data_IF_223642768551
#
_entry.id   IF_223642768551
#
_cell.length_a   1.000
_cell.length_b   1.000
_cell.length_c   1.000
_cell.angle_alpha   90.00
_cell.angle_beta   90.00
_cell.angle_gamma   90.00
#
_symmetry.space_group_name_H-M   'P 1'
#
loop_
_entity.id
_entity.type
_entity.pdbx_description
1 polymer ?
#
# COMPACT_ATOMS: atom_id res chain seq x y z
N UNK A 1 78.36 -17.36 -8.54
CA UNK A 1 77.90 -16.73 -7.41
C UNK A 1 76.85 -17.00 -6.99
N UNK A 2 76.81 -17.60 -5.34
CA UNK A 2 77.10 -17.08 -4.37
C UNK A 2 76.87 -15.45 -3.72
N UNK A 3 76.36 -15.42 -2.88
CA UNK A 3 75.82 -16.08 -1.29
C UNK A 3 74.21 -16.79 -1.24
N UNK A 4 73.58 -17.46 -0.47
CA UNK A 4 74.37 -17.51 0.95
C UNK A 4 73.96 -16.62 1.88
N UNK A 5 73.01 -16.85 3.18
CA UNK A 5 72.46 -17.84 3.84
C UNK A 5 72.14 -17.23 4.74
N UNK A 6 70.90 -17.89 6.45
CA UNK A 6 70.22 -19.41 6.26
C UNK A 6 69.64 -19.04 7.42
N UNK A 7 68.61 -19.99 7.55
CA UNK A 7 67.46 -20.15 9.02
C UNK A 7 66.17 -19.80 8.74
N UNK A 8 65.14 -20.08 9.29
CA UNK A 8 64.84 -21.94 9.69
C UNK A 8 63.47 -22.63 10.62
N UNK A 9 63.72 -23.43 10.35
CA UNK A 9 62.85 -24.74 11.60
C UNK A 9 61.21 -24.25 11.52
N UNK A 10 60.93 -25.17 11.28
CA UNK A 10 59.56 -26.04 10.82
C UNK A 10 59.26 -26.67 12.58
N UNK A 11 58.19 -27.45 13.32
CA UNK A 11 57.61 -28.44 12.54
C UNK A 11 55.88 -28.48 13.12
N UNK A 12 54.76 -29.51 13.09
CA UNK A 12 53.72 -29.53 13.54
C UNK A 12 52.89 -28.38 13.14
N UNK A 13 51.84 -29.31 12.33
CA UNK A 13 50.28 -28.08 12.18
C UNK A 13 49.15 -29.32 12.21
N UNK A 14 47.85 -28.32 11.81
CA UNK A 14 46.73 -29.46 12.24
C UNK A 14 45.82 -29.19 11.04
N UNK A 15 45.00 -29.93 10.50
CA UNK A 15 44.24 -29.75 9.70
C UNK A 15 42.63 -28.83 10.40
N UNK A 16 41.96 -27.83 9.45
CA UNK A 16 40.97 -27.38 10.03
C UNK A 16 40.15 -27.19 8.52
N UNK A 17 38.90 -27.50 8.57
CA UNK A 17 38.18 -27.64 7.58
C UNK A 17 37.55 -26.25 6.82
N UNK A 18 37.26 -26.78 5.61
CA UNK A 18 36.77 -25.21 4.56
C UNK A 18 35.12 -25.43 4.85
N UNK A 19 34.92 -24.61 5.92
CA UNK A 19 33.77 -24.17 6.32
C UNK A 19 33.01 -23.14 5.50
N UNK A 20 32.31 -23.63 4.32
CA UNK A 20 31.63 -22.79 2.76
C UNK A 20 30.38 -22.26 3.62
N UNK A 21 30.95 -21.56 3.78
CA UNK A 21 29.21 -20.16 4.32
C UNK A 21 28.34 -20.24 3.65
N UNK A 22 27.20 -21.52 3.60
CA UNK A 22 26.22 -21.33 2.84
C UNK A 22 25.39 -20.41 2.95
N UNK A 23 24.69 -20.03 1.57
CA UNK A 23 24.35 -18.58 1.62
C UNK A 23 22.63 -19.04 2.11
N UNK A 24 22.72 -18.48 3.30
CA UNK A 24 21.52 -17.87 3.64
C UNK A 24 21.16 -16.57 3.21
N UNK A 25 19.86 -16.98 2.28
CA UNK A 25 19.68 -15.71 1.63
C UNK A 25 18.91 -15.21 2.59
N UNK A 26 19.41 -13.85 3.77
CA UNK A 26 18.71 -12.92 4.21
C UNK A 26 18.30 -12.34 3.14
N UNK A 27 16.57 -12.75 2.98
CA UNK A 27 15.43 -11.67 2.79
C UNK A 27 15.32 -10.61 3.00
N UNK A 28 16.62 -9.79 2.86
CA UNK A 28 16.69 -8.12 2.98
C UNK A 28 15.33 -7.64 2.25
N UNK A 29 14.28 -6.99 3.08
CA UNK A 29 13.11 -6.39 2.81
C UNK A 29 13.50 -4.72 2.69
N UNK A 30 14.17 -4.60 1.14
CA UNK A 30 14.42 -3.66 0.87
C UNK A 30 12.91 -3.18 1.00
N UNK A 31 12.47 -2.34 1.88
CA UNK A 31 11.35 -1.45 1.92
C UNK A 31 11.74 0.10 0.72
N UNK A 32 11.33 -0.32 -0.24
CA UNK A 32 11.03 0.97 -1.33
C UNK A 32 10.22 1.93 -0.71
N UNK A 33 11.15 2.63 -0.25
CA UNK A 33 10.56 4.04 0.46
C UNK A 33 9.75 4.87 -1.40
N UNK A 34 7.97 4.16 -1.47
CA UNK A 34 7.48 4.54 -2.64
C UNK A 34 7.60 6.23 -1.89
N UNK A 35 7.68 7.16 -2.93
CA UNK A 35 7.89 8.77 -2.41
C UNK A 35 6.65 9.21 -2.72
N UNK A 36 5.96 9.54 -1.32
CA UNK A 36 4.62 10.26 -1.54
C UNK A 36 4.94 10.74 -2.11
N UNK A 37 3.78 10.99 -3.42
CA UNK A 37 3.22 11.48 -4.42
C UNK A 37 2.78 12.67 -3.92
N UNK A 38 2.85 14.02 -3.88
CA UNK A 38 2.33 15.03 -3.29
C UNK A 38 0.88 15.08 -4.29
N UNK A 39 0.02 14.72 -2.95
CA UNK A 39 -1.65 14.22 -3.57
C UNK A 39 -2.45 15.03 -2.55
N UNK A 40 -3.10 16.24 -3.02
CA UNK A 40 -4.47 16.89 -2.32
C UNK A 40 -5.43 16.43 -2.30
N UNK A 41 -6.09 15.81 -1.58
CA UNK A 41 -7.41 15.92 -1.37
C UNK A 41 -7.94 16.98 -0.94
N UNK A 42 -8.93 18.37 -1.63
CA UNK A 42 -9.09 19.21 -1.71
C UNK A 42 -10.74 19.60 -1.66
N UNK A 43 -11.73 19.88 -0.47
CA UNK A 43 -12.83 20.72 -0.87
C UNK A 43 -13.26 21.05 -1.97
N UNK A 44 -14.15 20.61 -2.80
CA UNK A 44 -15.04 20.99 -4.17
C UNK A 44 -16.03 22.04 -3.44
N UNK A 45 -17.49 21.80 -4.49
CA UNK A 45 -18.35 22.42 -4.50
C UNK A 45 -19.18 21.97 -3.07
N UNK A 46 -19.94 22.69 -2.27
CA UNK A 46 -20.68 22.38 -1.15
C UNK A 46 -21.98 22.30 -1.41
N UNK A 47 -22.41 21.04 -0.31
CA UNK A 47 -24.08 20.78 0.08
C UNK A 47 -24.36 22.00 1.16
N UNK A 48 -25.13 23.09 0.65
CA UNK A 48 -25.27 24.13 1.68
C UNK A 48 -26.80 23.59 2.70
N UNK A 49 -26.77 23.69 3.51
CA UNK A 49 -28.28 23.68 4.48
C UNK A 49 -28.20 25.10 5.34
N UNK A 50 -28.97 26.06 4.54
CA UNK A 50 -29.53 26.95 5.46
C UNK A 50 -27.94 27.90 5.84
N UNK A 51 -28.38 28.17 7.40
CA UNK A 51 -27.34 29.21 8.03
C UNK A 51 -26.52 28.34 8.97
N UNK A 52 -26.26 26.92 8.96
CA UNK A 52 -26.26 26.52 10.11
C UNK A 52 -25.64 25.14 9.80
N UNK A 53 -25.65 24.52 8.39
CA UNK A 53 -24.18 23.70 8.05
C UNK A 53 -24.16 23.55 6.35
N UNK A 54 -22.99 22.87 6.16
CA UNK A 54 -22.66 22.76 4.87
C UNK A 54 -21.54 21.34 5.09
N UNK A 55 -21.51 20.47 3.61
CA UNK A 55 -21.25 19.83 3.62
C UNK A 55 -20.18 19.26 2.31
N UNK A 56 -18.74 18.37 2.06
CA UNK A 56 -18.37 17.92 1.11
C UNK A 56 -18.86 16.68 0.50
N UNK A 57 -19.28 16.39 -0.44
CA UNK A 57 -19.13 15.02 -0.90
C UNK A 57 -18.40 14.55 -2.43
N UNK A 58 -17.40 13.97 -2.72
CA UNK A 58 -16.88 12.69 -1.68
C UNK A 58 -15.95 13.07 -0.60
N UNK A 59 -15.66 14.34 -0.48
CA UNK A 59 -14.74 14.79 0.03
C UNK A 59 -14.75 14.74 1.99
N UNK A 60 -15.48 14.80 2.23
CA UNK A 60 -16.48 14.26 3.82
C UNK A 60 -15.95 15.33 4.75
N UNK A 61 -15.48 16.36 4.51
CA UNK A 61 -15.97 17.62 5.13
C UNK A 61 -17.33 17.82 5.50
N UNK A 62 -17.60 18.00 6.83
CA UNK A 62 -18.74 19.21 7.05
C UNK A 62 -18.40 19.93 8.23
N UNK A 63 -19.52 21.49 8.32
CA UNK A 63 -18.99 22.62 8.79
C UNK A 63 -20.14 22.95 9.57
N UNK A 64 -20.58 23.27 10.64
CA UNK A 64 -21.77 23.19 11.39
C UNK A 64 -21.11 24.80 12.30
N UNK A 65 -22.53 25.47 12.47
CA UNK A 65 -22.24 26.89 13.36
C UNK A 65 -23.55 26.89 14.61
N UNK A 66 -23.35 27.38 15.62
CA UNK A 66 -24.23 27.40 16.56
C UNK A 66 -23.59 29.08 17.47
N UNK A 67 -24.95 29.70 17.48
CA UNK A 67 -24.70 30.71 18.33
C UNK A 67 -25.12 31.92 17.35
N UNK A 68 -24.63 33.01 16.79
CA UNK A 68 -24.75 34.32 15.92
C UNK A 68 -24.77 33.97 14.55
N UNK A 69 -25.59 34.01 13.58
CA UNK A 69 -25.73 33.90 12.28
C UNK A 69 -26.24 34.85 11.54
N UNK A 70 -25.88 35.30 10.21
CA UNK A 70 -26.19 36.45 9.73
C UNK A 70 -26.85 36.34 8.37
N UNK A 71 -26.14 35.24 7.27
CA UNK A 71 -27.39 34.83 6.12
C UNK A 71 -26.84 33.15 5.82
N UNK A 72 -27.46 32.96 5.03
CA UNK A 72 -27.63 31.38 4.75
C UNK A 72 -25.73 31.11 3.99
N UNK A 73 -25.12 30.01 4.30
CA UNK A 73 -23.84 29.71 3.88
C UNK A 73 -24.66 29.39 1.94
N UNK A 74 -23.41 30.18 1.26
CA UNK A 74 -23.38 29.62 -0.22
C UNK A 74 -22.36 29.29 -0.93
N UNK A 75 -22.32 28.80 -2.02
CA UNK A 75 -21.05 28.38 -2.53
C UNK A 75 -20.59 29.52 -3.17
N UNK A 76 -18.72 29.74 -3.33
CA UNK A 76 -18.42 30.69 -3.82
C UNK A 76 -17.31 30.35 -4.28
N UNK A 77 -15.38 30.97 -4.42
CA UNK A 77 -14.26 30.56 -5.64
C UNK A 77 -13.58 31.49 -5.00
N UNK A 78 -12.63 31.55 -4.26
CA UNK A 78 -11.59 32.08 -4.05
C UNK A 78 -10.80 32.76 -4.93
N UNK A 79 -10.47 33.78 -4.61
CA UNK A 79 -10.01 34.66 -5.85
C UNK A 79 -8.59 34.11 -6.38
N UNK A 80 -8.55 34.62 -7.74
CA UNK A 80 -7.36 33.95 -8.33
C UNK A 80 -6.15 34.45 -8.31
N UNK A 81 -5.81 35.64 -7.27
CA UNK A 81 -4.48 36.03 -6.85
C UNK A 81 -4.06 35.30 -5.65
N UNK A 82 -2.82 34.51 -6.35
CA UNK A 82 -2.32 33.67 -5.42
C UNK A 82 -1.55 33.83 -4.02
N UNK A 83 -2.29 33.97 -2.95
CA UNK A 83 -1.98 34.02 -1.33
C UNK A 83 -1.47 32.63 -0.65
N UNK A 84 -2.31 31.46 -1.88
CA UNK A 84 -2.28 30.47 -1.10
C UNK A 84 -0.97 29.63 -1.25
N UNK A 85 -0.35 28.45 -0.18
CA UNK A 85 0.32 27.48 -0.17
C UNK A 85 -0.51 26.06 0.25
N UNK A 86 -0.50 25.07 -0.56
CA UNK A 86 -0.87 23.88 -0.01
C UNK A 86 0.08 23.00 0.23
N UNK A 87 0.14 22.17 0.90
CA UNK A 87 1.87 21.48 0.89
C UNK A 87 1.85 20.17 0.43
N UNK A 88 0.36 19.71 -0.10
CA UNK A 88 0.03 18.26 -0.77
C UNK A 88 -0.46 18.75 -2.39
N UNK A 89 -0.04 19.86 -2.74
CA UNK A 89 0.26 19.92 -4.77
C UNK A 89 -1.06 20.28 -4.84
N UNK A 90 -2.45 20.80 -4.11
CA UNK A 90 -3.36 21.09 -4.73
C UNK A 90 -3.31 22.59 -5.20
N UNK A 91 -4.23 22.65 -6.04
CA UNK A 91 -4.52 23.54 -6.75
C UNK A 91 -5.51 25.03 -5.97
N UNK A 92 -5.17 26.00 -5.47
CA UNK A 92 -6.08 26.59 -4.21
C UNK A 92 -6.77 28.01 -5.03
N UNK A 93 -5.79 28.62 -5.86
CA UNK A 93 -6.26 29.76 -5.93
C UNK A 93 -7.52 29.47 -7.29
N UNK A 94 -8.74 30.22 -7.64
CA UNK A 94 -9.62 30.72 -8.36
C UNK A 94 -10.65 29.07 -8.20
N UNK A 95 -10.34 28.61 -6.88
CA UNK A 95 -11.54 26.91 -7.01
C UNK A 95 -12.22 27.35 -5.85
N UNK A 96 -13.35 26.57 -6.07
CA UNK A 96 -14.81 26.05 -4.95
C UNK A 96 -14.35 26.58 -3.84
N UNK A 97 -15.76 27.42 -3.05
CA UNK A 97 -15.44 27.69 -1.57
C UNK A 97 -16.92 27.63 -0.85
N UNK A 98 -16.75 27.51 0.21
CA UNK A 98 -18.20 28.22 1.22
C UNK A 98 -18.03 29.32 1.48
N UNK A 99 -18.84 30.22 1.56
CA UNK A 99 -18.62 31.48 1.62
C UNK A 99 -19.88 31.17 2.99
N UNK A 100 -18.94 31.82 3.90
CA UNK A 100 -20.05 32.19 5.36
C UNK A 100 -19.90 33.50 5.92
N UNK A 101 -20.89 34.08 5.62
CA UNK A 101 -20.98 35.51 6.49
C UNK A 101 -20.79 35.28 8.10
N UNK A 102 -19.78 35.58 8.94
CA UNK A 102 -19.90 35.67 10.17
C UNK A 102 -20.65 37.03 11.28
N UNK A 103 -21.39 36.86 11.82
CA UNK A 103 -22.64 37.85 12.16
C UNK A 103 -21.71 38.82 13.25
N UNK A 104 -21.77 40.07 12.88
CA UNK A 104 -21.12 41.35 13.28
C UNK A 104 -21.66 41.32 14.71
N UNK A 105 -20.97 39.90 15.83
CA UNK A 105 -21.40 40.23 17.03
C UNK A 105 -20.09 40.15 17.92
N UNK A 106 -20.09 40.58 19.36
CA UNK A 106 -19.19 40.03 20.04
C UNK A 106 -19.35 38.86 20.99
N UNK A 107 -21.01 38.44 20.66
CA UNK A 107 -21.37 37.37 21.47
C UNK A 107 -20.85 35.81 20.72
N UNK A 108 -19.84 34.91 21.44
CA UNK A 108 -19.78 34.04 20.62
C UNK A 108 -19.95 33.36 19.78
N UNK A 109 -19.87 33.33 18.15
CA UNK A 109 -20.58 31.74 17.47
C UNK A 109 -19.63 30.42 18.10
N UNK A 110 -20.08 29.69 17.78
CA UNK A 110 -19.26 28.07 17.95
C UNK A 110 -19.10 27.55 16.08
N UNK A 111 -18.19 27.58 15.80
CA UNK A 111 -18.12 26.90 14.19
C UNK A 111 -17.17 25.54 14.61
N UNK A 112 -17.94 24.45 13.95
CA UNK A 112 -17.63 22.97 14.32
C UNK A 112 -17.22 22.55 12.78
N UNK A 113 -15.81 22.22 12.95
CA UNK A 113 -15.63 21.34 11.36
C UNK A 113 -15.12 19.75 11.78
N UNK A 114 -15.85 19.17 11.19
CA UNK A 114 -15.39 17.44 10.84
C UNK A 114 -15.05 17.22 9.93
N UNK A 115 -14.10 16.32 9.58
CA UNK A 115 -13.76 15.16 9.03
C UNK A 115 -15.06 13.58 9.43
N UNK A 116 -15.14 12.90 7.61
CA UNK A 116 -15.30 11.95 8.03
C UNK A 116 -14.32 10.91 8.35
N UNK A 117 -13.36 10.88 7.84
CA UNK A 117 -12.30 10.11 7.90
C UNK A 117 -11.24 10.91 8.87
N UNK A 118 -10.08 10.09 9.95
CA UNK A 118 -9.07 11.02 10.65
C UNK A 118 -8.06 11.46 9.57
N UNK A 119 -7.91 13.01 9.46
CA UNK A 119 -6.46 13.41 8.66
C UNK A 119 -5.50 14.21 9.71
N UNK A 120 -4.74 13.91 9.02
CA UNK A 120 -2.69 14.23 9.77
C UNK A 120 -2.79 15.95 9.32
N UNK A 121 -2.43 16.78 9.49
CA UNK A 121 -2.05 18.08 9.32
C UNK A 121 -2.62 18.77 8.62
N UNK A 122 -4.14 19.25 8.30
CA UNK A 122 -5.39 19.43 7.55
C UNK A 122 -5.35 20.98 7.49
N UNK A 123 -5.27 21.64 6.28
CA UNK A 123 -5.12 22.96 6.08
C UNK A 123 -6.51 23.43 5.54
N UNK A 124 -6.34 24.75 6.15
CA UNK A 124 -7.46 25.86 5.98
C UNK A 124 -7.31 26.70 4.98
N UNK A 125 -7.80 26.99 3.98
CA UNK A 125 -7.37 28.00 2.99
C UNK A 125 -8.58 28.71 2.98
N UNK A 126 -8.49 30.19 3.39
CA UNK A 126 -8.91 30.84 3.59
C UNK A 126 -8.93 32.24 2.77
N UNK A 127 -9.92 33.16 1.70
CA UNK A 127 -10.13 34.33 1.08
C UNK A 127 -11.41 35.09 1.99
N UNK A 128 -11.13 36.52 1.74
CA UNK A 128 -12.10 37.73 2.87
C UNK A 128 -12.32 37.73 4.14
N UNK A 129 -11.43 37.37 5.08
CA UNK A 129 -11.05 37.32 6.33
C UNK A 129 -10.94 38.90 6.82
N UNK A 130 -12.01 39.40 7.54
CA UNK A 130 -12.00 41.11 7.72
C UNK A 130 -12.71 41.87 6.68
N UNK A 131 -13.18 42.84 6.95
CA UNK A 131 -13.51 43.81 6.30
C UNK A 131 -13.41 45.79 6.65
N UNK A 132 -14.23 46.20 6.82
CA UNK A 132 -14.17 47.30 7.30
C UNK A 132 -15.28 47.90 8.42
N UNK A 133 -15.28 49.31 9.17
CA UNK A 133 -16.72 49.54 10.15
C UNK A 133 -16.39 51.10 9.89
N UNK A 134 -17.03 52.03 9.67
CA UNK A 134 -16.67 53.30 9.43
C UNK A 134 -15.59 53.64 8.81
N UNK A 135 -14.78 54.31 8.97
CA UNK A 135 -13.29 54.52 8.37
C UNK A 135 -12.43 53.09 9.26
N UNK A 136 -12.51 52.18 10.15
CA UNK A 136 -11.70 51.31 10.91
C UNK A 136 -11.91 49.87 10.53
N UNK A 137 -10.61 49.35 9.83
CA UNK A 137 -10.31 47.90 9.35
C UNK A 137 -10.95 47.45 10.66
N UNK A 138 -11.71 45.57 10.63
CA UNK A 138 -12.20 45.30 11.07
C UNK A 138 -11.54 43.66 11.02
N UNK A 139 -12.45 42.32 11.95
CA UNK A 139 -12.26 41.33 11.49
C UNK A 139 -12.89 40.60 12.58
N UNK A 140 -13.34 39.18 12.27
CA UNK A 140 -13.70 38.01 12.81
C UNK A 140 -12.38 37.25 13.69
N UNK A 141 -12.28 37.11 14.75
CA UNK A 141 -11.37 36.17 15.33
C UNK A 141 -11.66 34.63 15.41
N UNK A 142 -10.92 34.14 15.31
CA UNK A 142 -11.13 32.25 15.09
C UNK A 142 -9.68 31.83 16.17
N UNK A 143 -10.72 31.51 17.33
CA UNK A 143 -9.82 30.81 18.48
C UNK A 143 -10.37 28.99 18.81
N UNK A 144 -9.26 28.33 18.44
CA UNK A 144 -9.44 26.67 18.59
C UNK A 144 -9.68 26.56 20.13
N UNK A 145 -10.88 26.11 20.43
CA UNK A 145 -11.32 25.82 21.91
C UNK A 145 -11.51 24.28 21.57
N UNK A 146 -11.78 23.34 20.84
CA UNK A 146 -11.84 22.01 21.03
C UNK A 146 -11.42 21.36 19.69
N UNK A 147 -11.03 20.07 20.04
CA UNK A 147 -10.35 19.27 18.60
C UNK A 147 -10.73 17.27 19.26
N UNK A 148 -10.71 17.00 18.40
CA UNK A 148 -10.56 15.34 18.69
C UNK A 148 -9.58 15.10 17.32
N UNK A 149 -8.51 14.44 17.98
CA UNK A 149 -7.75 13.96 17.16
C UNK A 149 -6.38 12.89 18.20
N UNK A 150 -5.86 12.39 17.23
CA UNK A 150 -4.87 11.30 17.78
C UNK A 150 -3.73 11.42 18.72
N UNK A 151 -2.78 13.05 18.71
CA UNK A 151 -2.37 13.50 19.05
C UNK A 151 -3.22 14.37 20.36
N UNK A 152 -2.50 13.98 21.20
CA UNK A 152 -3.03 14.87 22.78
C UNK A 152 -2.70 16.68 22.40
N UNK A 153 -2.99 16.86 21.14
CA UNK A 153 -2.80 17.97 20.92
C UNK A 153 -3.09 18.47 19.52
N UNK A 154 -3.67 19.71 18.76
CA UNK A 154 -3.44 20.55 17.43
C UNK A 154 -3.10 22.19 17.74
N UNK A 155 -2.49 22.08 17.04
CA UNK A 155 -2.02 23.47 16.76
C UNK A 155 -1.81 24.41 15.50
N UNK A 156 -1.98 25.82 15.13
CA UNK A 156 -1.79 25.95 13.71
C UNK A 156 -0.40 26.43 13.55
N UNK A 157 -0.27 26.28 12.35
CA UNK A 157 0.92 27.31 11.09
C UNK A 157 0.59 27.84 10.30
N UNK A 158 1.15 29.02 10.32
CA UNK A 158 0.56 30.15 8.81
C UNK A 158 1.60 29.42 7.74
N UNK A 159 1.01 28.73 6.64
CA UNK A 159 2.11 28.35 5.49
C UNK A 159 2.23 29.84 4.56
N UNK A 160 1.11 30.28 4.40
CA UNK A 160 1.23 31.45 3.51
C UNK A 160 -0.18 32.80 3.63
N UNK A 161 0.02 33.51 3.15
CA UNK A 161 -1.37 34.89 3.25
C UNK A 161 -0.27 36.25 2.66
N UNK A 162 -1.68 37.28 2.81
CA UNK A 162 -1.20 38.75 2.23
C UNK A 162 -0.56 39.46 4.09
N UNK A 163 0.00 40.56 4.03
CA UNK A 163 0.70 41.19 5.12
C UNK A 163 -0.24 41.05 6.24
N UNK A 164 -1.47 41.52 6.26
CA UNK A 164 -2.64 41.56 7.05
C UNK A 164 -3.20 39.98 7.45
N UNK A 165 -3.26 38.85 7.46
CA UNK A 165 -3.06 37.70 7.73
C UNK A 165 -2.40 37.47 9.17
N UNK A 166 -3.27 37.57 10.36
CA UNK A 166 -2.55 36.82 11.47
C UNK A 166 -2.92 35.90 11.98
N UNK A 167 -2.00 34.81 12.19
CA UNK A 167 -1.73 33.47 12.78
C UNK A 167 -1.13 33.35 13.77
N UNK A 168 -1.49 33.04 15.45
CA UNK A 168 -1.12 32.40 16.21
C UNK A 168 -0.95 30.87 16.15
N UNK A 169 -0.40 30.10 17.59
CA UNK A 169 -0.91 28.79 17.34
C UNK A 169 -2.07 28.37 17.86
N UNK A 170 -2.97 29.02 18.19
CA UNK A 170 -4.38 28.70 18.38
C UNK A 170 -5.15 29.53 17.90
N UNK A 171 -5.40 30.89 17.39
CA UNK A 171 -6.10 31.99 16.98
C UNK A 171 -6.07 32.36 15.12
N UNK A 172 -6.62 32.77 14.52
CA UNK A 172 -6.30 33.24 12.99
C UNK A 172 -7.18 34.47 13.23
N UNK A 173 -6.78 35.76 12.55
CA UNK A 173 -7.45 36.77 12.20
C UNK A 173 -7.30 37.69 11.29
N UNK A 174 -8.19 38.71 10.77
CA UNK A 174 -7.56 40.11 10.14
C UNK A 174 -6.57 41.26 11.48
N UNK A 175 -6.00 42.03 10.67
CA UNK A 175 -5.23 42.90 11.37
C UNK A 175 -6.46 43.67 11.97
N UNK A 176 -6.42 44.46 12.93
CA UNK A 176 -7.34 45.37 13.09
C UNK A 176 -7.11 47.07 13.36
N UNK A 177 -7.86 47.74 13.41
CA UNK A 177 -7.71 48.93 13.77
C UNK A 177 -6.90 49.77 12.93
N UNK A 178 -7.06 49.89 11.65
CA UNK A 178 -6.00 50.98 10.72
C UNK A 178 -6.96 51.37 9.87
N UNK A 179 -6.53 52.35 9.23
CA UNK A 179 -7.59 53.53 8.43
C UNK A 179 -8.15 52.67 7.16
N UNK A 180 -9.12 52.16 6.93
CA UNK A 180 -9.01 52.24 5.67
C UNK A 180 -9.10 53.04 4.26
N UNK A 181 -8.61 52.86 3.58
CA UNK A 181 -8.51 53.76 2.22
C UNK A 181 -9.13 52.95 0.85
N UNK A 182 -10.14 53.58 0.39
CA UNK A 182 -10.80 52.94 -0.53
C UNK A 182 -11.83 52.00 -0.62
N UNK A 183 -12.31 50.76 -1.37
CA UNK A 183 -12.93 49.95 -0.80
C UNK A 183 -12.58 48.75 -0.27
N UNK A 184 -13.08 48.03 -0.07
CA UNK A 184 -12.76 46.57 0.41
C UNK A 184 -12.20 45.40 -0.82
N UNK A 185 -11.38 45.49 -0.97
CA UNK A 185 -10.75 44.69 -2.44
C UNK A 185 -10.22 43.37 -1.65
N UNK A 186 -10.59 42.11 -2.52
CA UNK A 186 -10.30 41.26 -2.15
C UNK A 186 -8.70 40.53 -1.84
N UNK A 187 -8.16 40.00 -0.97
CA UNK A 187 -6.90 39.65 -0.95
C UNK A 187 -5.74 40.33 -1.17
N UNK A 188 -5.82 41.57 -1.13
CA UNK A 188 -4.84 42.58 -1.38
C UNK A 188 -3.52 42.14 -0.52
N UNK A 189 -2.63 43.40 -0.92
CA UNK A 189 -0.97 42.88 -0.75
C UNK A 189 -1.08 43.98 0.55
N UNK A 190 -1.91 45.16 0.58
CA UNK A 190 -1.80 46.79 1.58
C UNK A 190 -3.46 46.34 2.27
N UNK A 191 -2.87 46.32 3.58
CA UNK A 191 -3.66 46.02 4.75
C UNK A 191 -4.55 47.11 4.79
N UNK A 192 -4.55 48.00 4.38
CA UNK A 192 -5.30 49.47 4.48
C UNK A 192 -6.68 48.99 3.25
N UNK A 193 -6.80 48.39 2.14
CA UNK A 193 -7.30 48.26 0.82
C UNK A 193 -8.15 46.96 1.05
N UNK A 194 -8.00 46.28 1.53
CA UNK A 194 -8.69 44.53 1.29
C UNK A 194 -8.39 43.63 2.59
N UNK A 195 -9.04 42.67 2.20
CA UNK A 195 -9.40 41.41 3.26
C UNK A 195 -8.03 40.57 3.69
N UNK A 196 -8.27 40.08 4.21
CA UNK A 196 -6.66 38.76 4.95
C UNK A 196 -7.13 37.71 4.47
N UNK A 197 -6.26 37.16 3.62
CA UNK A 197 -5.90 35.52 2.71
C UNK A 197 -4.74 35.07 3.43
N UNK A 198 -4.80 33.40 2.68
CA UNK A 198 -3.92 33.02 3.08
C UNK A 198 -4.13 31.07 3.71
N UNK A 199 -3.22 30.26 3.88
CA UNK A 199 -3.54 29.06 4.42
C UNK A 199 -3.13 28.73 5.75
N UNK A 200 -3.52 28.24 6.16
CA UNK A 200 -3.46 27.47 8.00
C UNK A 200 -3.31 26.19 8.45
N UNK A 201 -1.99 25.07 8.77
CA UNK A 201 -2.05 24.38 8.73
C UNK A 201 -1.97 23.86 10.30
N UNK A 202 -2.94 23.12 10.80
CA UNK A 202 -3.54 22.43 11.75
C UNK A 202 -2.58 21.41 12.11
N UNK A 203 -1.24 21.23 12.96
CA UNK A 203 -0.74 20.34 13.57
C UNK A 203 -0.96 19.77 14.35
N UNK A 204 -1.08 18.23 13.50
CA UNK A 204 -1.85 17.14 15.03
C UNK A 204 -2.33 15.59 13.68
N UNK A 205 -2.18 14.41 14.26
CA UNK A 205 -2.55 13.36 13.60
C UNK A 205 -3.80 12.55 13.87
N UNK A 206 -5.01 12.35 13.12
CA UNK A 206 -5.81 11.59 12.84
C UNK A 206 -6.56 12.62 13.97
N UNK A 207 -6.95 13.58 13.12
CA UNK A 207 -7.69 14.37 13.22
C UNK A 207 -9.42 14.72 13.05
N UNK A 208 -10.45 14.38 13.64
CA UNK A 208 -11.73 14.10 12.99
C UNK A 208 -12.49 15.35 13.53
N UNK A 209 -11.78 16.52 14.13
CA UNK A 209 -12.98 17.66 14.88
C UNK A 209 -11.75 18.40 14.81
N UNK A 210 -12.26 19.83 14.69
CA UNK A 210 -11.67 21.28 15.12
C UNK A 210 -12.84 21.76 15.30
N UNK A 211 -13.13 22.81 16.59
CA UNK A 211 -13.82 23.59 17.23
C UNK A 211 -13.40 24.88 17.33
N UNK A 212 -14.26 26.15 16.68
CA UNK A 212 -13.84 27.28 17.14
C UNK A 212 -15.01 28.10 17.60
N UNK A 213 -14.39 28.95 18.42
CA UNK A 213 -14.77 30.37 19.35
C UNK A 213 -14.61 31.31 18.53
N UNK A 214 -16.09 32.07 17.82
CA UNK A 214 -15.60 33.29 16.57
C UNK A 214 -16.24 34.09 17.19
N UNK A 215 -15.31 35.60 17.08
CA UNK A 215 -15.95 36.84 18.26
C UNK A 215 -15.83 37.98 17.22
N UNK A 216 -16.18 38.91 16.97
CA UNK A 216 -15.64 40.13 15.87
C UNK A 216 -14.28 40.74 16.91
N UNK A 217 -14.06 41.78 16.13
CA UNK A 217 -12.93 42.61 16.84
C UNK A 217 -12.58 44.04 16.17
N UNK A 218 -12.62 44.91 16.65
CA UNK A 218 -12.98 46.44 16.36
C UNK A 218 -14.23 46.60 16.09
N UNK A 219 -14.49 47.66 15.21
CA UNK A 219 -16.26 48.35 15.19
C UNK A 219 -16.83 47.27 14.68
N UNK A 220 -18.26 46.67 14.78
CA UNK A 220 -19.50 46.09 14.69
C UNK A 220 -19.14 47.10 13.78
N UNK A 221 -19.32 46.47 12.26
CA UNK A 221 -20.00 47.11 11.04
C UNK A 221 -21.11 45.89 10.23
N UNK A 222 -20.84 45.48 8.53
CA UNK A 222 -21.21 44.31 8.19
C UNK A 222 -20.16 43.12 8.82
N UNK A 223 -20.79 41.59 8.97
CA UNK A 223 -20.16 41.16 9.25
C UNK A 223 -18.77 40.30 8.26
N UNK A 224 -18.01 39.65 8.63
CA UNK A 224 -16.61 38.69 7.83
C UNK A 224 -17.13 37.97 7.16
N UNK A 225 -17.40 37.96 5.20
CA UNK A 225 -17.68 36.85 4.78
C UNK A 225 -16.79 36.25 4.32
N UNK A 226 -16.42 35.17 4.99
CA UNK A 226 -14.95 34.48 4.75
C UNK A 226 -15.31 33.49 3.77
N UNK A 227 -14.12 33.10 2.70
CA UNK A 227 -14.62 31.81 1.64
C UNK A 227 -13.51 31.23 1.94
N UNK A 228 -13.82 29.58 2.56
CA UNK A 228 -13.22 28.63 2.92
C UNK A 228 -13.19 27.64 2.20
N UNK A 229 -12.21 26.50 1.77
CA UNK A 229 -11.73 25.13 1.57
C UNK A 229 -10.62 24.62 2.43
N UNK A 230 -10.57 23.49 2.79
CA UNK A 230 -9.85 22.34 3.42
C UNK A 230 -8.98 21.83 2.20
N UNK A 231 -8.18 21.33 2.63
CA UNK A 231 -6.86 20.42 1.94
C UNK A 231 -6.56 19.06 3.19
N UNK A 232 -6.30 18.36 2.57
CA UNK A 232 -5.49 17.10 3.79
C UNK A 232 -4.48 16.22 2.91
N UNK A 233 -3.33 15.35 3.27
CA UNK A 233 -3.11 14.70 2.36
C UNK A 233 -4.18 13.25 1.95
N UNK A 234 -4.56 13.29 0.60
CA UNK A 234 -5.16 12.20 0.20
C UNK A 234 -4.57 10.78 0.57
N UNK A 235 -5.28 9.88 0.21
CA UNK A 235 -5.23 8.49 0.12
C UNK A 235 -4.75 8.04 -1.09
N UNK A 236 -4.29 6.60 -0.81
CA UNK A 236 -3.59 6.25 -2.43
C UNK A 236 -3.46 4.59 -2.19
N UNK A 237 -3.32 3.56 -3.27
CA UNK A 237 -3.21 2.56 -3.29
C UNK A 237 -1.71 2.43 -4.39
N UNK A 238 -0.45 1.25 -3.74
CA UNK A 238 0.14 0.95 -4.28
C UNK A 238 -0.05 -0.66 -4.80
N UNK A 239 0.00 -1.35 -5.36
CA UNK A 239 0.03 -2.77 -6.09
C UNK A 239 1.32 -3.45 -6.22
N UNK A 240 1.34 -4.23 -5.41
CA UNK A 240 2.91 -4.89 -5.74
C UNK A 240 2.61 -6.10 -5.62
N UNK A 241 3.46 -6.85 -7.07
CA UNK A 241 3.26 -8.10 -7.84
C UNK A 241 4.38 -9.16 -7.26
N UNK A 242 4.50 -9.62 -6.77
CA UNK A 242 5.51 -10.95 -6.20
C UNK A 242 4.56 -11.84 -6.82
N UNK A 243 5.89 -13.21 -7.53
CA UNK A 243 5.73 -14.23 -8.29
C UNK A 243 6.89 -15.15 -7.36
N UNK A 244 6.65 -16.99 -7.37
CA UNK A 244 7.77 -17.82 -6.90
C UNK A 244 7.73 -18.59 -7.59
N UNK A 245 8.43 -19.75 -7.67
CA UNK A 245 9.10 -20.79 -9.10
C UNK A 245 8.93 -20.26 -10.38
N UNK A 246 8.63 -19.10 -10.71
CA UNK A 246 8.83 -18.59 -12.21
C UNK A 246 8.64 -16.88 -12.06
N UNK A 247 8.63 -16.62 -13.07
CA UNK A 247 8.10 -15.31 -13.67
C UNK A 247 7.01 -14.87 -14.86
N UNK A 248 6.40 -13.69 -14.72
CA UNK A 248 5.73 -13.38 -15.84
C UNK A 248 4.92 -12.09 -15.50
N UNK A 249 4.28 -12.12 -16.39
CA UNK A 249 3.10 -10.52 -17.05
C UNK A 249 1.86 -10.52 -16.01
N UNK A 250 1.22 -9.78 -15.37
CA UNK A 250 0.36 -9.88 -14.73
C UNK A 250 -0.53 -8.86 -14.44
N UNK A 251 -1.95 -9.23 -14.80
CA UNK A 251 -2.82 -8.09 -15.92
C UNK A 251 -4.13 -7.73 -14.60
N UNK A 252 -3.95 -6.72 -14.23
CA UNK A 252 -4.82 -5.87 -13.22
C UNK A 252 -5.99 -4.76 -13.35
N UNK A 253 -6.85 -5.36 -12.61
CA UNK A 253 -8.31 -3.90 -12.59
C UNK A 253 -7.98 -3.64 -11.51
N UNK A 254 -8.30 -1.70 -11.41
CA UNK A 254 -8.57 -1.14 -10.54
C UNK A 254 -10.44 -0.58 -10.51
N UNK A 255 -11.42 -0.56 -9.52
CA UNK A 255 -12.41 0.00 -9.47
C UNK A 255 -12.55 0.98 -8.53
N UNK A 256 -14.34 1.34 -8.09
CA UNK A 256 -14.73 1.94 -7.21
C UNK A 256 -13.86 3.26 -6.95
N UNK A 257 -12.98 3.23 -5.52
CA UNK A 257 -12.66 4.58 -4.98
C UNK A 257 -11.35 4.98 -5.98
N UNK A 258 -10.67 3.66 -6.48
CA UNK A 258 -9.19 4.54 -7.46
C UNK A 258 -9.58 4.51 -8.86
N UNK A 259 -11.19 4.79 -8.98
CA UNK A 259 -11.77 4.95 -10.33
C UNK A 259 -11.05 3.25 -11.18
N UNK A 260 -12.29 3.62 -12.57
CA UNK A 260 -11.66 2.35 -13.47
C UNK A 260 -10.71 2.55 -13.90
N UNK A 261 -10.06 1.29 -14.04
CA UNK A 261 -8.62 1.34 -14.91
C UNK A 261 -8.00 -0.99 -15.28
N UNK A 262 -7.11 -0.42 -15.90
CA UNK A 262 -6.40 -1.90 -15.98
C UNK A 262 -4.92 -0.93 -16.36
N UNK A 263 -4.26 -2.17 -15.65
CA UNK A 263 -2.63 -2.20 -15.70
C UNK A 263 -1.87 -3.13 -15.73
N UNK A 264 -0.61 -3.71 -16.05
CA UNK A 264 -0.26 -4.53 -16.04
C UNK A 264 1.45 -4.67 -15.20
N UNK A 265 1.61 -6.14 -14.62
CA UNK A 265 2.97 -5.89 -13.72
C UNK A 265 3.75 -7.24 -14.32
N UNK A 266 5.23 -6.95 -14.38
CA UNK A 266 5.98 -8.09 -15.40
C UNK A 266 7.05 -8.17 -13.63
N UNK A 267 6.72 -9.92 -13.31
CA UNK A 267 8.16 -9.56 -12.63
C UNK A 267 9.40 -10.41 -13.26
N UNK A 268 9.16 -10.72 -14.41
CA UNK A 268 10.87 -10.59 -15.12
C UNK A 268 11.70 -9.53 -14.73
N UNK A 269 10.89 -8.12 -15.11
CA UNK A 269 11.60 -7.11 -15.20
C UNK A 269 11.92 -6.72 -13.57
N UNK A 270 11.22 -6.62 -12.70
CA UNK A 270 11.49 -7.01 -10.99
C UNK A 270 10.49 -7.73 -10.26
N UNK A 271 11.29 -8.36 -9.05
CA UNK A 271 10.43 -9.32 -8.42
C UNK A 271 10.29 -9.05 -6.86
N UNK A 272 9.84 -8.56 -6.05
CA UNK A 272 8.32 -7.89 -6.76
C UNK A 272 8.43 -6.71 -7.49
N UNK A 273 7.35 -6.63 -8.19
CA UNK A 273 6.88 -5.47 -9.17
C UNK A 273 6.02 -4.88 -8.60
N UNK A 274 6.06 -3.33 -9.17
CA UNK A 274 5.25 -2.52 -8.11
C UNK A 274 4.60 -1.06 -9.21
N UNK A 275 3.13 -1.20 -9.08
CA UNK A 275 2.66 -0.32 -9.78
C UNK A 275 2.94 1.39 -10.14
N UNK A 276 2.99 2.62 -10.20
CA UNK A 276 2.52 3.33 -10.32
C UNK A 276 1.42 3.58 -8.45
N UNK A 277 1.47 4.61 -8.24
CA UNK A 277 0.65 4.54 -7.11
C UNK A 277 -1.01 5.56 -7.34
N UNK A 278 -2.18 4.83 -7.23
CA UNK A 278 -3.42 4.87 -7.73
C UNK A 278 -4.06 6.35 -6.64
N UNK A 279 -4.26 7.27 -7.03
CA UNK A 279 -5.20 7.72 -6.13
C UNK A 279 -6.79 7.48 -5.72
N UNK A 280 -6.56 7.56 -4.46
CA UNK A 280 -8.23 7.40 -3.48
C UNK A 280 -8.66 8.60 -4.26
N UNK A 281 -9.79 8.33 -5.28
CA UNK A 281 -10.88 9.97 -5.45
C UNK A 281 -12.04 9.87 -4.99
N UNK A 282 -12.78 8.69 -4.09
CA UNK A 282 -14.14 8.83 -3.44
C UNK A 282 -13.62 7.86 -2.13
N UNK A 283 -13.94 8.48 -1.10
CA UNK A 283 -14.02 7.76 0.24
C UNK A 283 -15.16 7.48 0.48
N UNK A 284 -16.33 7.45 -0.04
CA UNK A 284 -17.68 6.76 0.05
C UNK A 284 -18.14 5.35 -0.58
N UNK A 285 -16.50 5.14 -1.49
CA UNK A 285 -16.94 3.89 -2.43
C UNK A 285 -15.85 2.86 -1.17
N UNK A 286 -16.11 1.80 -2.16
CA UNK A 286 -14.78 0.60 -1.98
C UNK A 286 -13.57 1.08 -2.70
N UNK A 287 -13.20 0.11 -2.39
CA UNK A 287 -11.46 -0.23 -3.55
C UNK A 287 -11.96 -1.06 -3.92
N UNK A 288 -11.49 -1.81 -5.17
CA UNK A 288 -11.71 -3.23 -5.65
C UNK A 288 -10.34 -2.89 -6.64
N UNK A 289 -9.72 -4.37 -6.68
CA UNK A 289 -8.31 -4.76 -7.22
C UNK A 289 -8.33 -6.38 -7.50
N UNK A 290 -8.46 -5.99 -9.22
CA UNK A 290 -8.93 -7.80 -9.59
C UNK A 290 -7.27 -8.04 -10.42
N UNK A 291 -7.01 -8.95 -9.58
CA UNK A 291 -5.75 -9.41 -10.48
C UNK A 291 -6.89 -10.33 -11.42
N UNK A 292 -6.92 -9.76 -13.17
CA UNK A 292 -8.34 -9.89 -13.88
C UNK A 292 -8.67 -11.35 -14.57
N UNK A 293 -7.54 -11.44 -15.25
CA UNK A 293 -7.13 -13.13 -15.23
C UNK A 293 -5.92 -13.65 -14.62
N UNK A 294 -5.34 -14.64 -13.86
CA UNK A 294 -4.62 -15.66 -13.33
C UNK A 294 -3.67 -16.07 -14.43
N UNK A 295 -2.74 -16.30 -14.92
CA UNK A 295 -2.27 -17.07 -16.21
C UNK A 295 -2.22 -18.50 -15.50
N UNK A 296 -2.54 -19.45 -16.16
CA UNK A 296 -3.18 -20.37 -16.06
C UNK A 296 -1.71 -21.34 -15.25
N UNK A 297 -0.71 -21.50 -15.96
CA UNK A 297 0.61 -21.22 -15.57
C UNK A 297 0.60 -21.06 -13.44
N UNK A 298 0.22 -20.07 -13.36
CA UNK A 298 0.17 -20.24 -11.96
C UNK A 298 -1.04 -19.77 -11.25
N UNK A 299 -0.79 -19.97 -9.85
CA UNK A 299 -2.08 -20.06 -8.90
C UNK A 299 -1.66 -18.68 -8.16
N UNK A 300 -2.59 -18.10 -7.43
CA UNK A 300 -2.82 -16.63 -6.62
C UNK A 300 -2.84 -17.23 -5.22
N UNK A 301 -1.71 -17.35 -4.46
CA UNK A 301 -1.49 -17.98 -3.21
C UNK A 301 -1.43 -17.49 -2.13
N UNK A 302 -1.55 -16.04 -2.02
CA UNK A 302 -1.77 -14.92 -1.18
C UNK A 302 -1.94 -13.51 -1.67
N UNK A 303 -2.83 -12.98 -0.59
CA UNK A 303 -3.00 -11.06 -1.11
C UNK A 303 -3.40 -11.19 0.40
N UNK A 304 -2.24 -10.00 0.86
CA UNK A 304 -2.60 -8.70 1.74
C UNK A 304 -2.05 -7.42 1.54
N UNK A 305 -2.56 -7.05 2.14
CA UNK A 305 -2.53 -5.02 2.25
C UNK A 305 -2.41 -4.47 3.71
N UNK A 306 -1.40 -3.75 3.41
CA UNK A 306 -0.71 -2.77 4.81
C UNK A 306 -0.85 -1.43 4.20
N UNK A 307 -0.47 -0.89 5.19
CA UNK A 307 -1.06 0.91 5.69
C UNK A 307 0.86 1.21 5.69
N UNK A 308 1.27 2.36 5.54
CA UNK A 308 2.31 3.13 5.76
C UNK A 308 3.06 2.55 6.99
N UNK A 309 2.21 2.24 8.30
CA UNK A 309 2.86 1.63 9.37
C UNK A 309 2.85 0.25 9.23
N UNK A 310 2.89 -0.83 8.32
CA UNK A 310 3.20 -1.86 8.04
C UNK A 310 1.58 -2.54 8.75
N UNK A 311 0.65 -1.83 9.35
CA UNK A 311 -0.90 -2.62 9.96
C UNK A 311 -1.46 -3.15 8.71
N UNK A 312 -2.09 -4.25 9.12
CA UNK A 312 -3.30 -4.95 8.15
C UNK A 312 -4.20 -4.04 7.74
N UNK A 313 -4.50 -3.60 6.73
CA UNK A 313 -5.57 -3.24 6.21
C UNK A 313 -6.79 -4.74 5.83
N UNK A 314 -8.15 -4.62 6.76
CA UNK A 314 -8.76 -5.66 6.41
C UNK A 314 -9.59 -5.38 5.06
N UNK A 315 -9.30 -6.94 4.00
CA UNK A 315 -9.89 -6.99 3.04
C UNK A 315 -10.68 -8.64 2.79
N UNK A 316 -11.67 -8.27 1.93
CA UNK A 316 -12.02 -9.16 1.46
C UNK A 316 -12.02 -10.18 0.38
N UNK A 317 -11.64 -11.23 -0.26
CA UNK A 317 -11.70 -11.47 -1.87
C UNK A 317 -12.73 -12.21 -2.09
N UNK A 318 -13.02 -11.34 -3.05
CA UNK A 318 -14.31 -12.48 -3.97
C UNK A 318 -14.15 -12.84 -5.42
N UNK A 319 -13.95 -13.27 -5.89
CA UNK A 319 -14.08 -14.15 -7.45
C UNK A 319 -12.71 -13.60 -8.21
N UNK A 320 -11.54 -13.27 -7.46
CA UNK A 320 -10.20 -13.09 -7.85
C UNK A 320 -10.23 -11.47 -7.23
N UNK A 321 -11.14 -10.72 -6.99
CA UNK A 321 -10.82 -9.37 -6.65
C UNK A 321 -10.98 -9.27 -5.46
N UNK A 322 -9.76 -8.54 -5.15
CA UNK A 322 -9.62 -8.02 -3.41
C UNK A 322 -10.67 -6.66 -3.52
N UNK A 323 -11.00 -6.56 -2.69
CA UNK A 323 -11.80 -5.55 -1.84
C UNK A 323 -11.64 -4.87 -0.68
N UNK A 324 -11.27 -3.58 -0.66
CA UNK A 324 -11.30 -2.95 0.65
C UNK A 324 -12.43 -1.93 1.08
N UNK A 325 -13.32 -2.10 1.81
CA UNK A 325 -14.76 -1.81 2.03
C UNK A 325 -13.91 0.08 2.68
N UNK A 326 -14.96 0.96 1.97
CA UNK A 326 -15.08 2.09 2.63
C UNK A 326 -14.39 2.87 3.89
N UNK A 327 -14.97 2.38 5.19
CA UNK A 327 -14.24 2.07 6.53
C UNK A 327 -13.27 1.35 7.03
N UNK A 328 -12.57 0.46 5.87
CA UNK A 328 -11.63 -0.53 7.04
C UNK A 328 -10.66 0.84 6.49
N UNK A 329 -10.60 2.04 5.46
CA UNK A 329 -9.11 2.54 5.04
C UNK A 329 -9.80 3.97 5.40
N UNK A 330 -8.73 5.20 5.87
CA UNK A 330 -8.89 6.56 6.22
C UNK A 330 -8.30 7.10 5.29
N UNK A 331 -8.36 8.76 6.00
CA UNK A 331 -7.48 9.68 4.94
C UNK A 331 -6.17 9.37 5.43
N UNK A 332 -5.36 10.28 4.72
CA UNK A 332 -3.63 10.20 4.79
C UNK A 332 -3.25 8.50 4.75
N UNK A 333 -3.68 7.95 3.97
CA UNK A 333 -3.46 6.11 4.08
C UNK A 333 -2.33 5.89 3.06
N UNK A 334 -1.27 5.58 2.45
CA UNK A 334 -0.55 4.46 1.47
C UNK A 334 -0.82 3.60 1.61
N UNK A 335 -1.58 2.55 0.65
CA UNK A 335 -2.24 1.11 1.10
C UNK A 335 -1.59 0.43 -0.09
N UNK A 336 -0.62 -0.58 0.87
CA UNK A 336 0.55 -1.59 -0.08
C UNK A 336 -0.10 -3.09 -0.42
N UNK A 337 -0.73 -2.84 -1.66
CA UNK A 337 -1.27 -4.49 -1.40
C UNK A 337 -0.60 -5.43 -2.44
N UNK A 338 0.01 -6.59 -1.45
CA UNK A 338 0.70 -7.02 -2.08
C UNK A 338 0.11 -8.48 -2.46
N UNK A 339 -0.04 -8.75 -3.67
CA UNK A 339 -0.25 -10.20 -4.56
C UNK A 339 1.21 -11.04 -4.82
N UNK A 340 0.71 -12.36 -4.56
CA UNK A 340 1.45 -13.80 -4.51
C UNK A 340 1.13 -14.47 -5.20
N UNK A 341 2.23 -15.38 -6.49
CA UNK A 341 1.43 -16.15 -7.31
C UNK A 341 2.41 -17.51 -7.04
N UNK A 342 2.36 -18.27 -7.30
CA UNK A 342 3.48 -19.19 -7.36
C UNK A 342 3.35 -19.90 -8.76
N UNK A 343 4.48 -19.77 -9.20
CA UNK A 343 4.35 -21.02 -11.08
C UNK A 343 4.17 -22.47 -10.39
N UNK A 344 3.03 -23.32 -11.45
CA UNK A 344 2.42 -24.33 -11.10
C UNK A 344 3.43 -25.58 -11.89
N UNK A 345 3.81 -26.65 -10.90
CA UNK A 345 4.52 -27.59 -11.58
C UNK A 345 3.24 -28.38 -11.78
N UNK A 346 3.73 -29.12 -12.58
CA UNK A 346 2.71 -30.75 -13.07
C UNK A 346 3.83 -31.66 -13.10
N UNK A 347 3.67 -32.71 -11.90
CA UNK A 347 3.98 -33.86 -11.61
C UNK A 347 3.40 -35.10 -12.11
N UNK A 348 4.10 -36.03 -12.93
CA UNK A 348 3.72 -37.38 -13.22
C UNK A 348 4.69 -38.23 -12.63
N UNK A 349 4.37 -39.33 -12.30
CA UNK A 349 5.07 -40.69 -11.76
C UNK A 349 4.34 -41.99 -12.12
N UNK A 350 5.66 -42.90 -12.96
CA UNK A 350 4.82 -43.94 -13.46
C UNK A 350 5.85 -45.21 -13.15
N UNK A 351 5.43 -46.50 -12.87
CA UNK A 351 6.11 -47.40 -13.19
C UNK A 351 5.79 -48.51 -14.25
N UNK A 352 6.60 -49.44 -13.88
CA UNK A 352 7.43 -50.38 -15.14
C UNK A 352 8.21 -51.53 -14.37
N UNK A 353 7.87 -52.87 -14.78
CA UNK A 353 9.13 -53.75 -14.77
C UNK A 353 9.67 -54.15 -16.22
N UNK A 354 9.25 -53.40 -17.27
CA UNK A 354 9.84 -53.67 -18.65
C UNK A 354 10.09 -52.60 -19.18
N UNK A 355 11.06 -51.73 -18.80
CA UNK A 355 11.39 -50.08 -19.42
C UNK A 355 11.78 -50.15 -20.50
N UNK A 356 12.46 -51.42 -21.13
CA UNK A 356 12.69 -51.25 -22.44
C UNK A 356 11.25 -50.92 -23.65
N UNK A 357 10.46 -51.39 -22.87
CA UNK A 357 8.72 -51.24 -23.47
C UNK A 357 8.42 -49.44 -23.27
N UNK A 358 9.17 -48.55 -22.27
CA UNK A 358 8.77 -47.52 -21.98
C UNK A 358 8.77 -47.35 -20.71
N UNK A 359 7.90 -46.10 -20.00
CA UNK A 359 8.06 -45.87 -18.40
C UNK A 359 6.97 -46.53 -17.74
N UNK A 360 6.17 -46.84 -18.31
CA UNK A 360 4.73 -47.54 -18.00
C UNK A 360 4.37 -49.24 -18.02
N UNK A 361 3.96 -49.62 -17.49
CA UNK A 361 3.46 -51.38 -16.86
C UNK A 361 2.97 -51.44 -18.05
N UNK A 362 3.07 -52.95 -18.78
CA UNK A 362 2.53 -53.57 -19.81
C UNK A 362 1.43 -54.69 -19.00
N UNK A 363 -0.25 -55.13 -19.70
CA UNK A 363 -0.83 -55.69 -19.48
C UNK A 363 -0.68 -57.44 -19.43
N UNK A 364 0.51 -57.70 -19.94
CA UNK A 364 0.99 -58.61 -19.93
C UNK A 364 2.38 -59.01 -19.40
N UNK A 365 3.00 -58.04 -18.46
CA UNK A 365 4.39 -58.23 -17.94
C UNK A 365 3.75 -59.44 -16.29
N UNK A 366 5.14 -59.93 -16.06
CA UNK A 366 4.72 -60.65 -15.72
C UNK A 366 6.18 -60.87 -14.71
N UNK A 367 5.96 -61.70 -13.44
CA UNK A 367 6.87 -61.75 -12.73
C UNK A 367 7.54 -63.56 -12.19
N UNK A 368 8.69 -63.57 -12.10
CA UNK A 368 9.10 -65.28 -11.90
C UNK A 368 9.17 -65.31 -10.05
N UNK A 369 8.34 -65.87 -9.34
CA UNK A 369 8.55 -66.18 -8.07
C UNK A 369 10.16 -66.44 -7.15
N UNK A 370 10.58 -66.12 -6.49
CA UNK A 370 12.05 -66.22 -6.04
C UNK A 370 12.66 -65.51 -6.74
N UNK A 371 12.49 -64.80 -7.53
CA UNK A 371 13.66 -64.02 -8.84
C UNK A 371 13.75 -62.51 -8.68
N UNK A 372 14.94 -62.07 -8.35
CA UNK A 372 14.84 -60.58 -9.05
C UNK A 372 14.24 -60.49 -10.01
N UNK A 373 13.43 -59.04 -9.76
CA UNK A 373 12.92 -58.57 -10.57
C UNK A 373 13.41 -56.08 -10.87
N UNK A 374 13.80 -56.66 -11.93
CA UNK A 374 14.31 -55.26 -12.13
C UNK A 374 12.79 -53.67 -12.15
N UNK A 375 12.66 -53.57 -11.54
CA UNK A 375 11.57 -52.26 -11.73
C UNK A 375 12.41 -51.11 -11.86
N UNK A 376 11.73 -49.96 -13.02
CA UNK A 376 12.01 -48.66 -12.77
C UNK A 376 10.86 -47.62 -12.54
N UNK A 377 10.73 -46.44 -12.27
CA UNK A 377 10.16 -45.50 -11.26
C UNK A 377 10.45 -44.06 -12.46
N UNK A 378 9.82 -43.60 -13.27
CA UNK A 378 10.04 -42.52 -13.74
C UNK A 378 9.09 -41.30 -12.82
N UNK A 379 10.15 -40.18 -12.39
CA UNK A 379 9.22 -39.01 -11.87
C UNK A 379 9.63 -37.71 -13.00
N UNK A 380 8.45 -37.22 -13.66
CA UNK A 380 8.76 -36.19 -14.51
C UNK A 380 8.10 -34.62 -14.05
N UNK A 381 8.39 -33.94 -14.49
CA UNK A 381 8.07 -32.26 -14.20
C UNK A 381 7.71 -31.86 -15.51
N UNK A 382 6.26 -32.25 -15.94
CA UNK A 382 5.99 -31.07 -17.20
C UNK A 382 6.00 -29.54 -17.06
N UNK A 383 5.86 -29.23 -15.92
CA UNK A 383 6.16 -28.05 -15.76
C UNK A 383 4.38 -27.27 -15.71
N UNK A 384 4.76 -25.70 -15.98
CA UNK A 384 5.76 -24.62 -16.63
C UNK A 384 7.03 -24.53 -15.15
N UNK A 385 6.11 -24.79 -13.93
CA UNK A 385 6.78 -24.29 -12.57
C UNK A 385 8.07 -25.94 -12.02
N UNK A 386 9.45 -25.43 -10.97
CA UNK A 386 9.90 -26.32 -10.54
C UNK A 386 9.25 -27.11 -9.76
N UNK A 387 9.43 -28.25 -9.47
CA UNK A 387 9.01 -28.64 -8.03
C UNK A 387 10.50 -29.65 -7.42
N UNK A 388 11.00 -28.89 -7.04
CA UNK A 388 12.34 -28.83 -6.10
C UNK A 388 12.04 -28.92 -4.84
N UNK A 389 12.15 -30.14 -3.85
CA UNK A 389 11.92 -30.60 -2.96
C UNK A 389 9.99 -31.19 -2.76
N UNK A 390 9.92 -31.56 -4.05
CA UNK A 390 8.92 -32.16 -3.77
C UNK A 390 9.59 -34.10 -3.58
N UNK A 391 8.59 -35.13 -3.19
CA UNK A 391 8.76 -35.98 -2.10
C UNK A 391 8.32 -37.26 -2.75
N UNK A 392 8.91 -38.20 -3.18
CA UNK A 392 9.30 -39.47 -3.99
C UNK A 392 8.71 -40.68 -2.72
N UNK A 393 7.33 -41.26 -3.06
CA UNK A 393 7.11 -42.49 -2.21
C UNK A 393 6.83 -43.87 -2.94
N UNK A 394 7.20 -44.88 -2.60
CA UNK A 394 7.15 -46.23 -3.14
C UNK A 394 6.80 -47.06 -2.42
N UNK A 395 5.95 -47.23 -1.42
CA UNK A 395 5.21 -48.18 -0.04
C UNK A 395 4.92 -49.79 -1.07
N UNK A 396 5.89 -50.45 -0.48
CA UNK A 396 5.70 -51.72 -0.86
C UNK A 396 4.60 -52.41 -1.01
N UNK A 397 3.99 -53.36 -2.00
CA UNK A 397 2.52 -54.30 -1.48
C UNK A 397 3.19 -55.51 -0.61
N UNK A 398 2.16 -56.07 0.28
CA UNK A 398 2.15 -56.79 0.70
C UNK A 398 2.65 -58.32 -0.06
N UNK A 399 3.41 -58.91 0.42
CA UNK A 399 4.01 -59.65 -0.55
C UNK A 399 5.08 -59.65 -1.66
N UNK A 400 5.57 -58.26 -1.37
CA UNK A 400 6.93 -57.94 -2.39
C UNK A 400 7.96 -57.47 -1.80
N UNK A 401 8.81 -57.76 -1.78
CA UNK A 401 10.19 -57.42 -1.01
C UNK A 401 11.00 -56.94 -1.76
N UNK A 402 11.51 -55.83 -1.71
CA UNK A 402 12.66 -54.75 -2.48
C UNK A 402 14.02 -54.63 -1.45
N UNK A 403 15.17 -54.96 -2.45
CA UNK A 403 16.37 -55.11 -1.41
C UNK A 403 17.07 -53.56 -2.36
N UNK A 404 17.17 -53.19 -3.01
CA UNK A 404 17.94 -52.00 -3.89
C UNK A 404 17.08 -51.06 -4.66
N UNK A 405 17.82 -49.73 -4.60
CA UNK A 405 17.28 -48.91 -5.09
C UNK A 405 18.68 -47.71 -5.49
N UNK A 406 18.62 -47.38 -6.71
CA UNK A 406 19.24 -46.16 -7.58
C UNK A 406 18.67 -45.22 -8.09
N UNK A 407 19.08 -43.40 -8.24
CA UNK A 407 18.34 -43.07 -9.23
C UNK A 407 19.88 -43.08 -10.17
N UNK A 408 19.20 -43.41 -11.14
CA UNK A 408 20.47 -43.65 -12.47
C UNK A 408 20.22 -42.50 -14.02
N UNK A 409 19.29 -41.80 -13.81
CA UNK A 409 19.37 -40.73 -14.74
C UNK A 409 18.49 -40.13 -14.71
N UNK A 410 18.71 -38.14 -14.96
CA UNK A 410 18.72 -37.48 -14.54
C UNK A 410 18.46 -36.37 -15.87
N UNK A 411 17.27 -35.88 -16.32
CA UNK A 411 17.90 -35.02 -17.67
C UNK A 411 16.49 -33.55 -17.45
N UNK A 412 16.22 -32.93 -18.75
CA UNK A 412 15.98 -31.62 -18.47
C UNK A 412 16.57 -30.54 -17.41
N UNK A 413 17.29 -30.64 -17.07
CA UNK A 413 18.04 -30.15 -15.89
C UNK A 413 17.64 -30.52 -14.14
N UNK A 414 16.97 -31.84 -13.77
CA UNK A 414 16.90 -32.03 -12.69
C UNK A 414 17.71 -32.59 -12.44
N UNK A 415 18.30 -33.12 -11.00
CA UNK A 415 19.54 -33.76 -10.52
C UNK A 415 18.98 -34.86 -9.23
N UNK A 416 19.71 -36.35 -9.47
CA UNK A 416 19.44 -37.35 -7.99
C UNK A 416 19.74 -37.20 -7.17
N UNK A 417 18.83 -37.37 -6.08
CA UNK A 417 19.29 -36.86 -4.94
C UNK A 417 20.76 -37.92 -4.19
N UNK A 418 21.43 -37.44 -3.24
CA UNK A 418 22.52 -37.90 -2.86
C UNK A 418 22.20 -39.69 -2.85
N UNK A 419 23.66 -40.23 -3.37
CA UNK A 419 23.23 -41.97 -3.41
C UNK A 419 22.98 -42.23 -1.84
N UNK A 420 23.43 -42.09 -0.83
CA UNK A 420 23.16 -42.68 0.32
C UNK A 420 22.15 -41.94 1.23
N UNK A 421 20.95 -41.49 0.56
CA UNK A 421 20.03 -41.14 0.72
C UNK A 421 18.65 -41.56 0.19
N UNK A 422 18.85 -42.10 -1.31
CA UNK A 422 18.38 -42.99 -2.50
C UNK A 422 18.25 -44.46 -1.65
N UNK A 423 17.38 -44.69 -0.71
CA UNK A 423 17.09 -45.99 -0.06
C UNK A 423 15.53 -46.75 -0.20
N UNK A 424 15.42 -47.55 -0.36
CA UNK A 424 14.25 -48.34 -0.03
C UNK A 424 13.41 -47.59 1.41
N UNK A 425 14.20 -48.02 2.34
CA UNK A 425 13.36 -47.34 3.81
C UNK A 425 12.35 -45.95 3.34
N UNK A 426 13.63 -44.93 2.80
CA UNK A 426 13.56 -43.43 2.24
C UNK A 426 12.03 -43.78 1.77
N UNK A 427 11.90 -44.18 0.56
CA UNK A 427 10.75 -44.58 -0.25
C UNK A 427 9.64 -45.26 0.35
N UNK A 428 9.71 -46.01 1.59
CA UNK A 428 8.62 -46.64 2.47
C UNK A 428 7.98 -46.03 2.89
N UNK A 429 9.06 -44.87 3.36
CA UNK A 429 8.83 -44.64 4.88
C UNK A 429 7.40 -42.86 4.57
N UNK A 430 7.23 -42.80 5.99
CA UNK A 430 5.80 -41.88 6.25
C UNK A 430 6.96 -40.63 5.56
N UNK A 431 7.79 -40.49 5.70
CA UNK A 431 8.60 -39.01 5.19
C UNK A 431 9.07 -39.08 3.74
N UNK A 432 8.95 -39.87 3.39
CA UNK A 432 9.53 -40.18 1.62
C UNK A 432 10.85 -39.58 1.23
N UNK A 433 11.13 -39.78 -0.01
CA UNK A 433 12.60 -39.65 -0.37
C UNK A 433 12.65 -37.98 -1.45
N UNK A 434 13.43 -37.30 -0.35
CA UNK A 434 13.23 -35.67 -1.47
C UNK A 434 14.00 -35.77 -2.80
N UNK A 435 12.91 -35.11 -3.55
CA UNK A 435 13.91 -34.59 -5.13
C UNK A 435 14.52 -33.53 -4.78
N UNK A 436 15.58 -33.17 -4.35
CA UNK A 436 16.45 -31.64 -4.19
C UNK A 436 16.16 -30.79 -5.47
N UNK A 437 16.08 -31.06 -6.70
CA UNK A 437 16.32 -30.57 -7.93
C UNK A 437 15.45 -31.26 -8.85
N UNK A 438 14.13 -30.64 -9.47
CA UNK A 438 13.04 -31.36 -10.71
C UNK A 438 13.02 -29.86 -10.95
N UNK A 439 13.40 -29.44 -11.90
CA UNK A 439 12.84 -28.08 -12.89
C UNK A 439 11.76 -28.47 -13.93
N UNK A 440 10.82 -27.57 -14.27
CA UNK A 440 10.12 -27.90 -15.24
C UNK A 440 10.42 -28.53 -16.44
N UNK A 441 9.87 -29.24 -17.50
CA UNK A 441 10.67 -30.13 -18.39
C UNK A 441 11.54 -31.55 -17.87
N UNK A 442 12.00 -31.10 -16.42
CA UNK A 442 12.77 -32.43 -15.85
C UNK A 442 12.61 -33.66 -15.41
N UNK A 443 13.30 -34.70 -15.52
CA UNK A 443 12.99 -35.84 -15.16
C UNK A 443 14.21 -36.61 -14.64
N UNK A 444 13.33 -37.81 -13.63
CA UNK A 444 14.29 -38.65 -12.91
C UNK A 444 13.78 -40.48 -12.83
N UNK A 445 14.84 -40.98 -13.28
CA UNK A 445 14.83 -42.35 -13.56
C UNK A 445 15.21 -42.64 -12.46
N UNK A 446 14.80 -43.68 -11.11
CA UNK A 446 15.00 -44.48 -10.42
C UNK A 446 15.00 -46.10 -10.89
N UNK A 447 16.09 -47.31 -10.11
CA UNK A 447 16.05 -48.52 -10.87
C UNK A 447 15.99 -49.13 -9.43
N UNK A 448 14.92 -50.22 -9.12
CA UNK A 448 14.80 -50.71 -8.15
C UNK A 448 15.17 -51.98 -8.29
N UNK A 449 15.12 -53.53 -7.33
CA UNK A 449 15.08 -54.74 -7.37
C UNK A 449 14.51 -54.78 -6.46
N UNK A 450 13.13 -55.68 -6.85
CA UNK A 450 12.36 -56.48 -6.27
C UNK A 450 12.01 -58.10 -6.43
N UNK A 451 11.62 -58.84 -5.50
CA UNK A 451 10.97 -60.00 -5.62
C UNK A 451 9.77 -60.41 -5.09
N UNK A 452 9.27 -61.07 -6.02
CA UNK A 452 7.67 -61.75 -5.55
C UNK A 452 8.10 -63.35 -4.78
N UNK A 453 8.46 -63.31 -2.99
CA UNK A 453 8.76 -64.82 -2.53
C UNK A 453 7.80 -65.90 -3.09
#
# INVERSE_FOLDING_TARGET
MSSSTMSGKHPAGSRVWGWGWGSRSVAVAVLLLASFALQATVTETWNTNGTSSANTSPVGVTITQTGPVQSNYVNATLNTTNYWSDPYGGTIAGGPALSIDVAASFTPATFSVTFNEPVDNPVLHIDRLGGFSGNLTNSSRWTLTGFTAQTGGVTMTRLSGNPQFEVTTTTFQRSVGLTQIGGSAECTATPTTGTGCGSIQFNGTGITSLTFSVVMLGATGLGDTIEARWSFQGSSVVVRKQSSNGTGTFDFTRGGALGGGAFSLNTATANPAVSATFPVSNHAQQITLGEAQVPASFTLTGVTCVDQRSQAVNVTLFGGALVIQAGNYGANQLITCTFNNTFNADLSITKTNTPAQGPVDQSGDTVVSASPTTYTVVVRNDGPGAAGGAVLRDPVPTGVSCSTVTCGSATGGAACPPPASVTIAALQSAAGLPLPTLPATGSLTFTLQCSVP
#
